data_IF_711522191396
#
_entry.id   IF_711522191396
#
_cell.length_a   1.000
_cell.length_b   1.000
_cell.length_c   1.000
_cell.angle_alpha   90.00
_cell.angle_beta   90.00
_cell.angle_gamma   90.00
#
_symmetry.space_group_name_H-M   'P 1'
#
loop_
_entity.id
_entity.type
_entity.pdbx_description
1 polymer ?
#
# COMPACT_ATOMS: atom_id res chain seq x y z
N UNK A 1 -35.48 -3.59 11.37
CA UNK A 1 -35.11 -5.11 10.88
C UNK A 1 -33.94 -5.41 11.56
N UNK A 2 -33.97 -6.58 12.69
CA UNK A 2 -32.75 -7.04 13.15
C UNK A 2 -32.00 -7.18 12.47
N UNK A 3 -30.75 -6.92 12.07
CA UNK A 3 -29.50 -7.88 11.36
C UNK A 3 -28.71 -8.34 12.84
N UNK A 4 -29.12 -9.59 13.35
CA UNK A 4 -28.55 -10.41 13.70
C UNK A 4 -28.56 -11.59 12.82
N UNK A 5 -26.76 -11.31 12.85
CA UNK A 5 -26.30 -12.88 12.64
C UNK A 5 -26.41 -14.23 13.13
N UNK A 6 -27.45 -14.55 13.23
CA UNK A 6 -27.82 -15.58 13.75
C UNK A 6 -26.71 -16.42 14.45
N UNK A 7 -26.30 -16.20 15.73
CA UNK A 7 -25.39 -17.53 16.21
C UNK A 7 -26.17 -18.98 15.28
N UNK A 8 -25.15 -19.30 14.73
CA UNK A 8 -25.21 -20.43 13.82
C UNK A 8 -25.10 -21.61 14.77
N UNK A 9 -25.94 -21.88 16.05
CA UNK A 9 -25.57 -23.14 16.88
C UNK A 9 -25.90 -24.38 16.19
N UNK A 10 -25.39 -25.12 15.34
CA UNK A 10 -26.21 -26.51 14.77
C UNK A 10 -26.13 -28.13 15.61
N UNK A 11 -27.03 -28.08 15.95
CA UNK A 11 -26.52 -29.69 16.69
C UNK A 11 -27.01 -30.64 15.87
N UNK A 12 -25.98 -31.50 15.81
CA UNK A 12 -26.39 -32.96 15.57
C UNK A 12 -26.52 -33.97 16.22
N UNK A 13 -27.75 -34.86 16.02
CA UNK A 13 -27.53 -36.16 16.92
C UNK A 13 -26.92 -36.99 16.09
N UNK A 14 -25.91 -38.08 16.76
CA UNK A 14 -24.94 -39.06 16.49
C UNK A 14 -24.90 -40.28 17.29
N UNK A 15 -25.35 -41.54 16.26
CA UNK A 15 -25.22 -42.53 17.24
C UNK A 15 -23.75 -42.75 17.06
N UNK A 16 -23.44 -44.38 17.85
CA UNK A 16 -22.11 -44.52 17.87
C UNK A 16 -21.49 -44.67 17.26
N UNK A 17 -21.46 -45.14 15.41
CA UNK A 17 -20.90 -45.30 14.49
C UNK A 17 -21.41 -44.69 12.94
N UNK A 18 -22.43 -43.63 13.42
CA UNK A 18 -23.10 -42.58 12.75
C UNK A 18 -21.58 -41.53 12.07
N UNK A 19 -21.88 -41.42 10.36
CA UNK A 19 -21.04 -39.94 10.30
C UNK A 19 -22.03 -39.34 10.17
N UNK A 20 -22.34 -38.42 10.32
CA UNK A 20 -23.42 -37.31 10.41
C UNK A 20 -23.20 -36.10 9.67
N UNK A 21 -23.51 -35.46 8.60
CA UNK A 21 -22.91 -34.44 8.03
C UNK A 21 -23.86 -33.39 8.04
N UNK A 22 -23.43 -31.92 8.80
CA UNK A 22 -23.90 -31.02 8.66
C UNK A 22 -23.71 -29.99 7.65
N UNK A 23 -24.89 -29.63 7.52
CA UNK A 23 -24.77 -28.65 5.73
C UNK A 23 -24.91 -27.21 7.09
N UNK A 24 -24.07 -26.25 6.51
CA UNK A 24 -24.28 -24.97 7.42
C UNK A 24 -24.91 -23.99 6.48
N UNK A 25 -25.70 -24.02 5.91
CA UNK A 25 -26.14 -22.34 5.31
C UNK A 25 -25.87 -21.50 5.94
N UNK A 26 -24.62 -20.95 4.82
CA UNK A 26 -24.07 -19.52 5.46
C UNK A 26 -24.97 -18.15 4.75
N UNK A 27 -25.62 -17.34 5.04
CA UNK A 27 -26.60 -16.70 4.09
C UNK A 27 -25.47 -16.01 3.16
N UNK A 28 -25.72 -15.83 2.06
CA UNK A 28 -25.00 -14.68 1.62
C UNK A 28 -25.24 -13.03 1.54
N UNK A 29 -24.00 -12.75 2.37
CA UNK A 29 -24.51 -11.38 2.40
C UNK A 29 -23.83 -10.34 1.76
N UNK A 30 -24.91 -9.71 0.81
CA UNK A 30 -25.08 -8.58 0.01
C UNK A 30 -23.60 -7.86 0.34
N UNK A 31 -22.44 -7.81 -0.81
CA UNK A 31 -21.36 -6.83 -0.14
C UNK A 31 -21.73 -5.12 -0.05
N UNK A 32 -21.32 -4.46 0.74
CA UNK A 32 -21.76 -2.58 0.48
C UNK A 32 -20.64 -2.12 0.43
N UNK A 33 -20.91 -1.23 -0.69
CA UNK A 33 -19.46 -0.31 -1.54
C UNK A 33 -19.16 0.41 -0.65
N UNK A 34 -17.82 0.89 -0.19
CA UNK A 34 -17.26 2.06 0.13
C UNK A 34 -16.36 2.65 -0.18
N UNK A 35 -16.25 4.00 -0.29
CA UNK A 35 -15.40 4.74 -1.23
C UNK A 35 -14.39 5.10 -0.09
N UNK A 36 -12.43 5.54 -0.19
CA UNK A 36 -11.46 5.99 0.26
C UNK A 36 -10.73 6.53 -0.73
N UNK A 37 -10.19 7.95 -0.46
CA UNK A 37 -9.36 8.61 -1.22
C UNK A 37 -8.26 8.35 -0.55
N UNK A 38 -7.28 7.97 -1.34
CA UNK A 38 -5.75 7.35 -1.20
C UNK A 38 -4.99 8.38 -2.19
N UNK A 39 -4.03 9.15 -1.14
CA UNK A 39 -3.17 9.26 -1.58
C UNK A 39 -1.52 8.65 -1.62
N UNK A 40 -0.97 8.28 -2.93
CA UNK A 40 0.39 8.21 -3.18
C UNK A 40 1.60 9.01 -3.69
N UNK A 41 2.27 9.00 -2.73
CA UNK A 41 3.58 10.14 -2.83
C UNK A 41 5.07 9.09 -3.01
N UNK A 42 5.49 9.07 -4.10
CA UNK A 42 6.93 8.07 -4.47
C UNK A 42 7.62 9.24 -5.22
N UNK A 43 8.53 8.78 -3.96
CA UNK A 43 10.08 9.01 -4.36
C UNK A 43 11.20 8.12 -4.91
N UNK A 44 11.81 8.42 -5.98
CA UNK A 44 12.43 7.65 -6.88
C UNK A 44 13.61 8.33 -7.03
N UNK A 45 14.44 7.16 -6.65
CA UNK A 45 16.19 7.42 -6.90
C UNK A 45 17.11 7.08 -7.72
N UNK A 46 17.69 7.08 -8.30
CA UNK A 46 18.90 6.43 -8.95
C UNK A 46 20.26 6.61 -8.54
N UNK A 47 20.71 5.46 -8.29
CA UNK A 47 22.20 5.47 -7.51
C UNK A 47 23.20 4.71 -8.19
N UNK A 48 24.42 5.35 -8.67
CA UNK A 48 25.56 4.94 -9.92
C UNK A 48 26.58 4.63 -8.89
N UNK A 49 27.45 4.15 -9.17
CA UNK A 49 28.73 4.10 -8.30
C UNK A 49 29.73 4.87 -9.40
N UNK A 50 30.19 6.06 -8.33
CA UNK A 50 31.29 6.80 -8.88
C UNK A 50 32.30 6.71 -8.44
N UNK A 51 33.30 6.85 -9.20
CA UNK A 51 34.92 7.31 -8.38
C UNK A 51 35.02 8.62 -7.80
N UNK A 52 34.90 8.64 -6.73
CA UNK A 52 35.37 9.93 -6.01
C UNK A 52 37.01 10.30 -5.61
N UNK A 53 37.93 11.38 -5.39
CA UNK A 53 38.92 11.53 -4.50
C UNK A 53 38.92 11.31 -2.91
N UNK A 54 39.09 10.79 -2.09
CA UNK A 54 39.51 10.81 -0.78
C UNK A 54 41.00 11.01 -0.04
N UNK A 55 40.74 11.19 1.22
CA UNK A 55 41.80 11.01 1.95
C UNK A 55 41.58 10.30 2.89
N UNK A 56 42.90 9.77 3.58
CA UNK A 56 42.98 9.31 5.16
C UNK A 56 42.63 10.48 5.96
N UNK A 57 41.99 10.58 7.11
CA UNK A 57 41.90 11.63 8.09
C UNK A 57 42.36 10.68 9.33
N UNK A 58 43.22 11.21 10.08
CA UNK A 58 43.53 10.71 11.44
C UNK A 58 42.98 11.81 12.40
N UNK A 59 41.63 11.10 12.74
CA UNK A 59 40.86 11.97 14.26
C UNK A 59 41.54 12.42 14.96
N UNK A 60 42.67 11.96 15.50
CA UNK A 60 43.79 12.30 16.49
C UNK A 60 44.24 13.41 16.15
N UNK A 61 44.91 13.45 15.07
CA UNK A 61 45.46 14.91 14.83
C UNK A 61 45.20 15.75 14.07
N UNK A 62 43.58 15.77 13.82
CA UNK A 62 42.79 16.01 12.80
C UNK A 62 43.54 16.98 11.32
N UNK A 63 44.47 15.85 10.94
CA UNK A 63 45.07 16.01 9.89
C UNK A 63 44.43 14.55 8.46
N UNK A 64 44.92 15.08 7.17
CA UNK A 64 44.83 14.42 6.30
C UNK A 64 45.96 13.82 6.06
N UNK A 65 46.29 12.51 5.64
CA UNK A 65 47.61 11.81 5.29
C UNK A 65 48.00 11.26 4.45
N UNK A 66 48.57 10.94 3.66
CA UNK A 66 49.13 10.38 2.53
C UNK A 66 48.35 11.14 1.53
N UNK A 67 48.29 10.12 0.16
CA UNK A 67 48.40 10.26 -1.10
C UNK A 67 46.58 10.37 -1.37
N UNK A 68 46.10 11.61 -2.26
CA UNK A 68 44.67 11.13 -2.68
C UNK A 68 44.49 9.54 -3.03
N UNK A 69 43.26 9.03 -2.56
CA UNK A 69 43.35 7.70 -3.04
C UNK A 69 41.61 7.58 -3.88
N UNK A 70 41.59 6.53 -4.97
CA UNK A 70 40.11 7.26 -5.70
C UNK A 70 39.09 6.26 -4.85
N UNK A 71 38.32 6.17 -4.36
CA UNK A 71 37.36 5.00 -3.57
C UNK A 71 35.91 5.64 -4.38
N UNK A 72 35.39 4.12 -4.67
CA UNK A 72 34.01 3.77 -5.01
C UNK A 72 33.00 4.14 -4.23
N UNK A 73 31.85 4.85 -4.36
CA UNK A 73 30.87 5.52 -3.76
C UNK A 73 29.83 5.04 -4.46
N UNK A 74 28.58 4.86 -3.95
CA UNK A 74 27.13 5.43 -4.62
C UNK A 74 27.06 6.90 -4.48
N UNK A 75 26.70 7.16 -6.12
CA UNK A 75 26.51 8.67 -6.04
C UNK A 75 24.90 8.29 -6.65
N UNK A 76 24.33 9.57 -5.80
CA UNK A 76 22.83 9.80 -6.68
C UNK A 76 22.80 10.53 -8.13
N UNK A 77 22.87 10.02 -8.75
CA UNK A 77 22.40 10.90 -10.46
C UNK A 77 21.07 11.06 -10.68
N UNK A 78 20.07 11.04 -10.15
CA UNK A 78 18.35 11.16 -10.67
C UNK A 78 17.25 11.14 -8.96
N UNK A 79 16.66 12.40 -8.78
CA UNK A 79 15.81 12.28 -7.64
C UNK A 79 14.59 12.69 -8.11
N UNK A 80 13.55 11.82 -8.15
CA UNK A 80 12.40 12.78 -8.64
C UNK A 80 11.10 12.32 -7.48
N UNK A 81 10.26 13.45 -7.19
CA UNK A 81 8.90 13.05 -6.38
C UNK A 81 7.70 13.17 -7.31
N UNK A 82 6.55 11.72 -7.45
CA UNK A 82 5.55 11.97 -8.06
C UNK A 82 4.16 11.89 -6.98
N UNK A 83 2.98 12.45 -7.26
CA UNK A 83 2.35 12.25 -6.81
C UNK A 83 1.03 11.81 -7.05
N UNK A 84 0.65 10.94 -6.91
CA UNK A 84 -0.71 10.16 -7.43
C UNK A 84 -1.81 9.90 -6.39
N UNK A 85 -3.15 11.17 -7.04
CA UNK A 85 -4.14 10.80 -5.66
C UNK A 85 -5.27 10.26 -6.57
N UNK A 86 -5.46 9.03 -5.96
CA UNK A 86 -6.80 8.12 -6.47
C UNK A 86 -7.97 7.67 -5.29
N UNK A 87 -9.18 7.74 -6.33
CA UNK A 87 -10.45 7.23 -5.27
C UNK A 87 -10.70 5.76 -5.56
N UNK A 88 -10.73 4.91 -4.76
CA UNK A 88 -10.96 3.00 -5.13
C UNK A 88 -12.09 3.20 -4.49
N UNK A 89 -13.23 2.93 -5.03
CA UNK A 89 -14.23 2.30 -4.67
C UNK A 89 -14.24 0.62 -4.22
N UNK A 90 -14.56 0.24 -2.93
CA UNK A 90 -13.92 -1.59 -2.49
C UNK A 90 -15.48 -2.03 -2.28
N UNK A 91 -15.77 -3.15 -2.54
CA UNK A 91 -17.09 -3.87 -1.44
C UNK A 91 -16.46 -4.92 -0.98
N UNK A 92 -17.39 -4.50 0.72
CA UNK A 92 -16.67 -4.98 1.94
C UNK A 92 -18.12 -5.91 1.99
N UNK A 93 -17.49 -7.00 2.50
CA UNK A 93 -18.57 -8.04 3.08
C UNK A 93 -19.09 -8.24 4.26
N UNK A 94 -19.98 -8.88 4.49
CA UNK A 94 -20.53 -9.20 6.06
C UNK A 94 -20.07 -7.30 7.09
N UNK A 95 -21.07 -6.76 6.29
CA UNK A 95 -21.30 -5.36 7.23
C UNK A 95 -22.46 -4.79 7.29
N UNK A 96 -23.03 -4.03 8.74
CA UNK A 96 -24.47 -3.70 8.26
C UNK A 96 -24.55 -2.44 7.32
N UNK A 97 -25.47 -2.31 6.45
CA UNK A 97 -26.03 -1.51 5.44
C UNK A 97 -25.78 -0.05 5.88
N UNK A 98 -25.63 -0.06 7.30
CA UNK A 98 -26.18 1.36 8.21
C UNK A 98 -24.27 1.51 8.68
N UNK A 99 -23.50 1.31 8.20
CA UNK A 99 -21.83 1.22 8.38
C UNK A 99 -21.50 2.51 7.96
N UNK A 100 -20.93 3.29 8.62
CA UNK A 100 -19.95 4.13 8.29
C UNK A 100 -18.68 4.17 8.17
N UNK A 101 -17.64 4.45 7.21
CA UNK A 101 -16.64 4.39 7.65
C UNK A 101 -15.86 5.25 8.45
N UNK A 102 -15.24 5.47 9.24
CA UNK A 102 -14.78 6.35 10.38
C UNK A 102 -13.24 6.97 10.02
N UNK A 103 -12.64 5.52 9.94
CA UNK A 103 -11.21 6.00 9.79
C UNK A 103 -10.59 4.78 8.91
N UNK A 104 -9.47 5.11 8.31
CA UNK A 104 -8.66 4.03 7.37
C UNK A 104 -7.05 3.72 7.29
N UNK A 105 -6.74 2.67 7.33
CA UNK A 105 -4.69 2.98 7.25
C UNK A 105 -4.10 2.09 6.91
N UNK A 106 -3.69 2.54 6.00
CA UNK A 106 -2.75 1.40 4.97
C UNK A 106 -1.81 0.77 5.79
N UNK A 107 -1.51 -0.27 5.36
CA UNK A 107 -0.25 -1.38 5.79
C UNK A 107 0.22 -1.72 4.90
N UNK A 108 1.76 -2.73 4.90
CA UNK A 108 1.88 -3.71 4.23
C UNK A 108 2.82 -3.09 2.74
N UNK A 109 2.83 -2.13 2.72
CA UNK A 109 3.41 -1.49 2.12
C UNK A 109 4.46 -1.75 1.29
N UNK A 110 4.48 -1.95 0.06
CA UNK A 110 5.30 -2.82 -1.25
C UNK A 110 5.39 -1.76 -2.13
N UNK A 111 6.50 -1.81 -2.67
CA UNK A 111 6.79 -1.02 -4.33
C UNK A 111 7.79 -2.08 -5.30
N UNK A 112 7.35 -1.71 -6.58
CA UNK A 112 7.87 -2.64 -7.56
C UNK A 112 8.15 -1.69 -8.45
N UNK A 113 9.43 -1.86 -9.33
CA UNK A 113 10.06 -0.55 -10.30
C UNK A 113 10.17 -1.34 -11.50
N UNK A 114 9.46 -1.00 -12.55
CA UNK A 114 9.30 -1.38 -14.34
C UNK A 114 10.17 -0.53 -15.23
N UNK A 115 11.29 -1.15 -15.40
CA UNK A 115 11.24 0.18 -16.68
C UNK A 115 10.59 -0.73 -18.04
N UNK A 116 9.55 0.53 -18.53
CA UNK A 116 8.34 0.12 -19.54
C UNK A 116 8.82 0.89 -20.88
N UNK A 117 10.32 1.22 -20.55
CA UNK A 117 10.72 1.76 -22.41
C UNK A 117 11.82 1.83 -22.13
N UNK A 118 12.52 2.72 -23.29
CA UNK A 118 13.87 3.49 -23.24
C UNK A 118 14.17 4.45 -22.49
N UNK A 119 15.40 4.75 -22.21
CA UNK A 119 15.80 6.65 -22.16
C UNK A 119 14.74 7.45 -23.27
N UNK A 120 14.45 8.54 -22.63
CA UNK A 120 13.65 9.45 -23.22
C UNK A 120 14.73 10.60 -23.16
N UNK A 121 14.89 11.00 -24.25
CA UNK A 121 15.73 12.21 -24.66
C UNK A 121 15.34 13.14 -24.65
N UNK A 122 13.83 13.35 -24.34
CA UNK A 122 12.97 14.52 -23.85
C UNK A 122 11.97 14.14 -23.34
N UNK A 123 12.42 15.21 -21.89
CA UNK A 123 11.31 15.17 -20.32
C UNK A 123 10.07 15.04 -20.31
N UNK A 124 9.21 14.14 -21.85
CA UNK A 124 7.79 13.95 -21.41
C UNK A 124 7.43 12.41 -21.52
N UNK A 125 7.94 11.49 -21.96
CA UNK A 125 8.23 10.19 -22.01
C UNK A 125 8.20 9.09 -20.70
N UNK A 126 7.11 8.96 -19.91
CA UNK A 126 7.74 8.00 -19.13
C UNK A 126 7.96 6.78 -19.55
N UNK A 127 9.15 6.42 -19.04
CA UNK A 127 9.76 5.42 -18.94
C UNK A 127 10.23 4.48 -17.69
N UNK A 128 9.84 4.87 -16.89
CA UNK A 128 9.60 3.96 -15.63
C UNK A 128 7.76 4.02 -14.63
N UNK A 129 7.93 3.30 -14.40
CA UNK A 129 6.64 2.65 -13.98
C UNK A 129 7.23 1.76 -12.37
N UNK A 130 6.36 2.51 -11.51
CA UNK A 130 6.39 2.32 -10.33
C UNK A 130 5.38 1.67 -9.69
N UNK A 131 4.80 0.28 -9.41
CA UNK A 131 3.65 -0.15 -8.93
C UNK A 131 3.97 -0.28 -7.03
N UNK A 132 2.92 0.43 -6.39
CA UNK A 132 2.67 0.21 -5.27
C UNK A 132 1.89 -0.81 -4.73
N UNK A 133 1.90 -1.95 -3.81
CA UNK A 133 1.04 -2.95 -3.54
C UNK A 133 0.84 -2.63 -2.24
N UNK A 134 -0.54 -2.73 -1.05
CA UNK A 134 -0.53 -2.17 -0.05
C UNK A 134 -2.29 -2.66 0.77
N UNK A 135 -2.08 -3.37 1.66
CA UNK A 135 -3.25 -3.36 2.55
C UNK A 135 -4.17 -2.18 3.39
N UNK A 136 -5.31 -2.29 3.19
CA UNK A 136 -6.20 -1.26 4.13
C UNK A 136 -6.81 -1.50 5.35
N UNK A 137 -6.44 -1.23 6.23
CA UNK A 137 -7.56 -1.52 7.40
C UNK A 137 -8.71 -0.79 7.55
N UNK A 138 -9.79 -0.72 7.36
CA UNK A 138 -10.97 0.34 7.63
C UNK A 138 -11.32 -0.87 9.10
N UNK A 139 -12.02 0.95 9.72
CA UNK A 139 -12.57 0.90 10.86
C UNK A 139 -13.99 1.89 10.73
N UNK A 140 -15.09 0.66 11.09
CA UNK A 140 -16.27 1.44 10.14
C UNK A 140 -17.16 1.08 11.17
N UNK A 141 -18.45 2.05 11.46
CA UNK A 141 -19.28 2.39 12.76
C UNK A 141 -20.89 2.24 12.37
N UNK A 142 -21.51 1.61 12.81
CA UNK A 142 -22.82 1.43 13.14
C UNK A 142 -23.53 1.33 14.17
N UNK A 143 -25.01 1.70 14.28
CA UNK A 143 -26.04 1.36 15.28
C UNK A 143 -26.48 0.46 15.29
N UNK A 144 -26.42 -0.13 16.71
CA UNK A 144 -27.46 -1.40 17.04
C UNK A 144 -28.08 -1.31 18.64
N UNK A 145 -29.32 -1.04 18.29
CA UNK A 145 -30.58 -0.93 19.61
C UNK A 145 -29.79 0.41 20.31
N UNK A 146 -29.92 1.65 19.58
CA UNK A 146 -29.13 2.86 20.23
C UNK A 146 -28.06 3.44 20.17
N UNK A 147 -27.13 1.69 20.53
CA UNK A 147 -25.94 1.92 20.70
C UNK A 147 -24.91 1.94 19.35
N UNK A 148 -23.88 2.61 19.21
CA UNK A 148 -22.95 2.59 18.76
C UNK A 148 -22.18 1.58 18.62
N UNK A 149 -21.61 0.67 17.95
CA UNK A 149 -20.69 -0.60 17.37
C UNK A 149 -19.51 0.22 16.86
N UNK A 150 -18.26 -0.10 16.48
CA UNK A 150 -17.36 -0.51 15.95
C UNK A 150 -16.78 -1.78 15.54
N UNK A 151 -16.44 -1.83 14.18
CA UNK A 151 -15.76 -3.28 13.50
C UNK A 151 -14.53 -3.12 12.64
N UNK A 152 -13.58 -3.64 12.56
CA UNK A 152 -12.51 -3.85 12.11
C UNK A 152 -12.57 -3.98 10.48
N UNK A 153 -11.96 -4.00 9.03
CA UNK A 153 -11.82 -5.08 8.19
C UNK A 153 -10.73 -4.60 7.49
N UNK A 154 -9.97 -5.66 7.27
CA UNK A 154 -9.04 -5.51 5.84
C UNK A 154 -9.61 -5.93 4.69
N UNK A 155 -8.52 -5.08 4.01
CA UNK A 155 -8.76 -5.27 2.63
C UNK A 155 -7.23 -5.59 1.95
N UNK A 156 -7.08 -6.38 1.36
CA UNK A 156 -5.73 -6.93 0.78
C UNK A 156 -5.67 -6.55 -0.15
N UNK A 157 -3.91 -6.04 -1.13
CA UNK A 157 -3.64 -6.29 -2.51
C UNK A 157 -4.14 -5.03 -2.68
N UNK A 158 -4.18 -3.90 -2.49
CA UNK A 158 -4.65 -2.48 -3.10
C UNK A 158 -3.39 -2.29 -3.67
N UNK A 159 -3.29 -2.11 -5.02
CA UNK A 159 -2.63 -1.66 -6.18
C UNK A 159 -3.16 -0.27 -6.52
N UNK A 160 -1.74 0.60 -6.98
CA UNK A 160 -1.65 1.93 -7.49
C UNK A 160 -0.47 2.39 -8.29
N UNK A 161 -0.54 2.87 -9.35
CA UNK A 161 0.76 3.19 -10.45
C UNK A 161 1.50 4.35 -10.73
N UNK A 162 2.91 4.43 -10.09
CA UNK A 162 3.40 6.19 -10.23
C UNK A 162 4.16 5.66 -11.71
N UNK A 163 4.44 6.88 -12.22
CA UNK A 163 4.99 7.00 -13.43
C UNK A 163 5.91 7.66 -13.54
N UNK A 164 7.72 7.73 -14.04
CA UNK A 164 8.77 8.81 -13.91
C UNK A 164 9.19 8.55 -15.50
N UNK A 165 10.10 9.70 -15.71
CA UNK A 165 10.62 9.81 -16.60
C UNK A 165 12.10 10.03 -16.34
N UNK A 166 13.21 8.84 -16.69
CA UNK A 166 14.56 9.03 -16.30
C UNK A 166 15.47 8.79 -17.59
N UNK A 167 15.92 9.99 -17.21
CA UNK A 167 16.93 9.83 -18.33
C UNK A 167 17.92 8.61 -19.05
N UNK A 168 18.50 7.96 -18.32
CA UNK A 168 19.65 6.94 -17.97
C UNK A 168 18.73 5.42 -17.60
N UNK A 169 17.39 4.84 -17.34
CA UNK A 169 17.20 3.99 -16.81
C UNK A 169 17.85 2.67 -16.36
N UNK A 170 18.73 2.25 -16.96
CA UNK A 170 19.61 0.93 -16.75
C UNK A 170 21.12 1.46 -15.90
N UNK A 171 21.34 2.64 -16.11
CA UNK A 171 22.70 3.04 -15.49
C UNK A 171 22.36 2.76 -14.19
N UNK A 172 23.12 1.50 -13.42
CA UNK A 172 22.79 1.59 -12.20
C UNK A 172 21.56 1.52 -11.79
N UNK A 173 21.54 1.99 -9.87
CA UNK A 173 20.44 0.99 -9.01
C UNK A 173 19.08 1.99 -9.25
N UNK A 174 17.95 1.62 -9.83
CA UNK A 174 16.54 2.69 -9.25
C UNK A 174 15.96 1.92 -7.79
N UNK A 175 15.86 3.26 -7.11
CA UNK A 175 15.13 2.69 -5.70
C UNK A 175 13.90 3.41 -5.55
N UNK A 176 12.74 2.71 -5.12
CA UNK A 176 11.50 3.77 -4.89
C UNK A 176 11.12 3.37 -3.57
N UNK A 177 10.15 4.39 -3.02
CA UNK A 177 10.09 4.40 -1.72
C UNK A 177 8.56 4.98 -1.86
N UNK A 178 7.49 4.83 -1.39
CA UNK A 178 6.33 5.19 -1.48
C UNK A 178 5.52 5.32 -0.17
N UNK A 179 4.86 6.60 0.11
CA UNK A 179 4.49 6.79 1.35
C UNK A 179 2.52 7.08 0.99
N UNK A 180 2.02 6.39 1.62
CA UNK A 180 0.45 6.08 1.23
C UNK A 180 -0.15 7.03 2.33
N UNK A 181 -1.39 7.50 2.24
CA UNK A 181 -2.21 8.03 3.01
C UNK A 181 -3.88 7.74 2.87
N UNK A 182 -4.70 7.69 3.30
CA UNK A 182 -5.29 7.09 3.28
C UNK A 182 -6.78 8.38 3.95
N UNK A 183 -7.97 8.53 3.20
CA UNK A 183 -8.98 9.50 4.01
C UNK A 183 -10.22 9.15 3.49
N UNK A 184 -10.78 8.24 4.38
CA UNK A 184 -12.11 7.89 5.00
C UNK A 184 -13.26 9.24 4.39
N UNK A 185 -14.16 8.60 3.34
CA UNK A 185 -15.26 10.04 2.00
C UNK A 185 -16.06 9.41 2.94
N UNK A 186 -16.75 10.21 3.42
CA UNK A 186 -18.80 9.96 3.58
C UNK A 186 -19.20 10.34 2.33
N UNK A 187 -19.42 9.40 1.45
CA UNK A 187 -20.75 9.91 0.36
C UNK A 187 -21.92 10.70 1.20
N UNK A 188 -21.77 12.18 0.48
CA UNK A 188 -22.84 12.61 0.97
C UNK A 188 -23.87 12.21 0.33
N UNK A 189 -24.73 11.47 0.57
CA UNK A 189 -26.22 10.67 0.19
C UNK A 189 -26.61 11.86 -0.44
N UNK A 190 -26.73 12.16 -1.65
CA UNK A 190 -27.55 13.04 -2.88
C UNK A 190 -29.10 12.45 -2.53
#
# INVERSE_FOLDING_TARGET
>A
MNCLTPDVTTTARVGPNDISTVEVEIPFITPDRGEVLIECCVLLRQTICGEVPAFLFDDKKEECIGPEVRIIVPVLLFRAIAREVCRKKFKICAIPKSAVIIDCLPMNISETVEVIGPAAPECNRKNIKVSIRFDLVLLLSFMVEGRKKIISRQLCDINCAVYFCVPEPQAGDLTARATVTCHPMCDKAT
#
